data_IF_310662515656
#
_entry.id   IF_310662515656
#
_cell.length_a   1.000
_cell.length_b   1.000
_cell.length_c   1.000
_cell.angle_alpha   90.00
_cell.angle_beta   90.00
_cell.angle_gamma   90.00
#
_symmetry.space_group_name_H-M   'P 1'
#
loop_
_entity.id
_entity.type
_entity.pdbx_description
1 polymer ?
#
# COMPACT_ATOMS: atom_id res chain seq x y z
N UNK A 1 -4.22 -25.98 13.21
CA UNK A 1 -3.89 -24.48 11.93
C UNK A 1 -5.56 -24.61 10.97
N UNK A 2 -5.81 -23.40 11.06
CA UNK A 2 -6.97 -23.29 9.58
C UNK A 2 -6.13 -23.37 8.96
N UNK A 3 -6.58 -24.87 8.19
CA UNK A 3 -6.21 -24.74 6.54
C UNK A 3 -7.17 -23.76 5.23
N UNK A 4 -7.71 -23.03 5.92
CA UNK A 4 -8.42 -22.18 5.07
C UNK A 4 -7.44 -21.04 3.86
N UNK A 5 -7.58 -20.68 3.22
CA UNK A 5 -6.41 -19.58 2.40
C UNK A 5 -7.08 -18.28 2.61
N UNK A 6 -5.66 -17.64 2.62
CA UNK A 6 -5.70 -16.17 2.65
C UNK A 6 -6.35 -15.42 1.39
N UNK A 7 -6.74 -14.32 1.18
CA UNK A 7 -7.43 -13.44 0.43
C UNK A 7 -6.42 -12.69 -0.12
N UNK A 8 -5.70 -12.25 -0.93
CA UNK A 8 -5.40 -10.83 -1.38
C UNK A 8 -6.17 -10.35 -2.68
N UNK A 9 -6.05 -8.94 -1.98
CA UNK A 9 -7.12 -8.13 -2.90
C UNK A 9 -6.38 -6.85 -3.19
N UNK A 10 -6.37 -6.71 -4.75
CA UNK A 10 -5.49 -5.42 -5.21
C UNK A 10 -6.85 -5.17 -6.44
N UNK A 11 -6.41 -3.44 -6.59
CA UNK A 11 -7.33 -2.97 -7.68
C UNK A 11 -6.63 -3.38 -9.46
N UNK A 12 -5.47 -4.22 -9.29
CA UNK A 12 -5.01 -4.66 -10.52
C UNK A 12 -4.02 -5.72 -10.11
N UNK A 13 -2.86 -5.75 -10.84
CA UNK A 13 -1.27 -6.14 -10.66
C UNK A 13 -0.59 -6.05 -9.56
N UNK A 14 -0.60 -4.75 -9.52
CA UNK A 14 0.32 -3.89 -8.29
C UNK A 14 0.16 -4.92 -6.87
N UNK A 15 -0.85 -5.48 -6.44
CA UNK A 15 -0.64 -6.32 -5.51
C UNK A 15 -0.12 -7.61 -5.08
N UNK A 16 0.19 -8.27 -5.96
CA UNK A 16 1.74 -9.07 -6.54
C UNK A 16 2.43 -8.97 -5.84
N UNK A 17 2.82 -7.77 -5.55
CA UNK A 17 4.43 -7.28 -5.19
C UNK A 17 3.93 -7.33 -3.43
N UNK A 18 2.75 -7.53 -2.52
CA UNK A 18 2.42 -8.38 -1.34
C UNK A 18 2.35 -9.41 -1.16
N UNK A 19 1.79 -10.27 -2.84
CA UNK A 19 1.62 -11.44 -2.59
C UNK A 19 3.57 -12.04 -2.27
N UNK A 20 4.11 -11.63 -3.03
CA UNK A 20 5.86 -11.81 -3.54
C UNK A 20 6.06 -11.84 -1.39
N UNK A 21 5.85 -10.96 -0.79
CA UNK A 21 6.30 -10.67 0.84
C UNK A 21 5.39 -12.12 1.45
N UNK A 22 3.96 -12.44 1.12
CA UNK A 22 3.19 -13.29 1.77
C UNK A 22 3.97 -14.71 1.56
N UNK A 23 3.97 -15.05 0.16
CA UNK A 23 4.89 -16.31 0.40
C UNK A 23 6.40 -16.60 0.35
N UNK A 24 7.47 -15.51 0.97
CA UNK A 24 8.18 -15.53 1.63
C UNK A 24 8.28 -15.60 3.11
N UNK A 25 7.60 -14.82 3.87
CA UNK A 25 7.04 -15.15 5.53
C UNK A 25 6.19 -16.12 5.64
N UNK A 26 5.69 -16.46 4.75
CA UNK A 26 4.08 -17.48 5.46
C UNK A 26 4.12 -18.50 4.30
N UNK A 27 4.94 -19.39 4.41
CA UNK A 27 4.78 -20.52 2.65
C UNK A 27 4.30 -21.04 2.67
N UNK A 28 3.79 -22.01 3.56
CA UNK A 28 3.02 -23.04 4.17
C UNK A 28 1.14 -22.52 4.15
N UNK A 29 1.30 -21.16 4.35
CA UNK A 29 -0.02 -20.69 3.75
C UNK A 29 -1.11 -20.69 1.98
N UNK A 30 -2.04 -21.21 1.63
CA UNK A 30 -2.56 -20.78 0.27
C UNK A 30 -3.12 -19.85 0.17
N UNK A 31 -2.58 -18.99 -0.49
CA UNK A 31 -3.23 -17.67 -1.22
C UNK A 31 -4.15 -17.61 -2.21
N UNK A 32 -5.33 -17.23 -2.47
CA UNK A 32 -6.07 -16.76 -3.34
C UNK A 32 -5.91 -15.18 -3.57
N UNK A 33 -5.18 -14.68 -4.79
CA UNK A 33 -4.80 -13.44 -5.42
C UNK A 33 -6.11 -12.65 -6.05
N UNK A 34 -7.07 -11.82 -5.70
CA UNK A 34 -8.04 -10.86 -6.76
C UNK A 34 -7.66 -9.60 -7.13
N UNK A 35 -6.95 -9.07 -8.44
CA UNK A 35 -6.93 -8.05 -9.03
C UNK A 35 -7.76 -7.38 -10.13
N UNK A 36 -8.24 -6.28 -9.79
CA UNK A 36 -9.64 -6.10 -10.64
C UNK A 36 -9.12 -5.22 -11.88
N UNK A 37 -8.48 -6.10 -12.79
CA UNK A 37 -7.89 -5.55 -13.85
C UNK A 37 -8.47 -5.14 -15.09
N UNK A 38 -10.18 -5.12 -14.74
CA UNK A 38 -10.87 -5.03 -16.14
C UNK A 38 -11.15 -3.45 -15.32
N UNK A 39 -11.43 -2.81 -14.43
CA UNK A 39 -11.37 -1.60 -13.75
C UNK A 39 -10.59 -0.55 -13.47
N UNK A 40 -9.27 -1.19 -13.45
CA UNK A 40 -8.30 -0.15 -13.38
C UNK A 40 -8.39 1.52 -13.98
N UNK A 41 -7.35 2.46 -13.88
CA UNK A 41 -7.16 2.68 -12.54
C UNK A 41 -8.27 3.00 -11.68
N UNK A 42 -7.64 2.41 -9.77
CA UNK A 42 -8.68 2.91 -9.11
C UNK A 42 -8.12 4.34 -7.96
N UNK A 43 -7.04 5.17 -8.56
CA UNK A 43 -6.47 5.78 -8.00
C UNK A 43 -7.61 7.31 -8.11
N UNK A 44 -7.99 7.35 -9.04
CA UNK A 44 -8.71 8.90 -9.51
C UNK A 44 -10.63 8.53 -9.63
N UNK A 45 -10.91 7.63 -9.30
CA UNK A 45 -12.15 7.47 -9.02
C UNK A 45 -12.96 7.58 -7.45
N UNK A 46 -14.20 8.03 -7.84
CA UNK A 46 -14.98 8.63 -6.79
C UNK A 46 -14.87 7.52 -5.20
N UNK A 47 -15.26 8.39 -4.18
CA UNK A 47 -15.33 7.04 -2.62
C UNK A 47 -16.28 6.30 -3.26
N UNK A 48 -17.54 6.70 -3.52
CA UNK A 48 -19.07 5.74 -3.64
C UNK A 48 -18.22 4.64 -4.73
N UNK A 49 -17.55 4.96 -6.00
CA UNK A 49 -17.34 3.86 -6.73
C UNK A 49 -16.48 2.85 -6.39
N UNK A 50 -15.38 3.13 -5.84
CA UNK A 50 -14.51 2.26 -4.86
C UNK A 50 -14.97 1.49 -4.50
N UNK A 51 -16.04 2.16 -3.15
CA UNK A 51 -16.63 1.12 -2.18
C UNK A 51 -17.59 0.35 -3.41
N UNK A 52 -17.98 0.90 -3.56
CA UNK A 52 -18.92 -0.36 -4.90
C UNK A 52 -18.32 -1.22 -5.57
N UNK A 53 -17.02 -1.11 -6.27
CA UNK A 53 -16.02 -2.08 -6.53
C UNK A 53 -15.62 -2.97 -5.57
N UNK A 54 -15.13 -2.39 -4.48
CA UNK A 54 -14.41 -2.88 -3.28
C UNK A 54 -15.73 -3.97 -2.57
N UNK A 55 -16.59 -3.57 -2.88
CA UNK A 55 -18.02 -4.54 -2.22
C UNK A 55 -18.06 -6.21 -3.37
N UNK A 56 -17.47 -5.69 -4.43
CA UNK A 56 -18.19 -6.44 -5.61
C UNK A 56 -17.20 -7.54 -5.40
N UNK A 57 -15.62 -7.35 -5.12
CA UNK A 57 -14.57 -7.87 -5.43
C UNK A 57 -14.33 -8.82 -3.77
N UNK A 58 -14.92 -8.33 -3.15
CA UNK A 58 -14.43 -8.85 -1.84
C UNK A 58 -15.57 -10.37 -1.52
N UNK A 59 -16.75 -10.22 -1.88
CA UNK A 59 -17.72 -10.66 -2.25
C UNK A 59 -17.55 -11.91 -3.01
N UNK A 60 -16.39 -11.76 -4.22
CA UNK A 60 -16.18 -12.58 -5.08
C UNK A 60 -15.40 -13.67 -4.09
N UNK A 61 -14.33 -12.92 -3.49
CA UNK A 61 -13.39 -13.28 -2.98
C UNK A 61 -13.80 -14.21 -1.80
N UNK A 62 -14.87 -13.70 -0.69
CA UNK A 62 -15.32 -14.89 0.16
C UNK A 62 -15.96 -15.87 -0.22
N UNK A 63 -16.21 -16.06 -1.51
CA UNK A 63 -16.67 -16.92 -2.49
C UNK A 63 -15.90 -18.17 -1.94
N UNK A 64 -14.64 -18.27 -1.70
CA UNK A 64 -13.42 -19.22 -1.82
C UNK A 64 -13.36 -19.65 -0.41
N UNK A 65 -14.18 -19.56 0.95
CA UNK A 65 -14.22 -19.70 2.34
C UNK A 65 -12.78 -19.69 2.63
N UNK A 66 -12.44 -18.37 2.81
CA UNK A 66 -11.10 -17.58 3.11
C UNK A 66 -11.30 -17.21 5.00
N UNK A 67 -10.31 -17.42 5.27
CA UNK A 67 -9.54 -17.54 6.90
C UNK A 67 -9.27 -15.80 7.29
N UNK A 68 -9.01 -14.91 6.10
CA UNK A 68 -8.80 -13.60 6.40
C UNK A 68 -8.52 -13.22 5.00
N UNK A 69 -8.23 -12.09 5.02
CA UNK A 69 -8.22 -10.61 3.37
C UNK A 69 -7.34 -9.95 3.67
N UNK A 70 -6.27 -9.81 3.17
CA UNK A 70 -5.32 -8.82 2.91
C UNK A 70 -5.75 -7.68 2.21
N UNK A 71 -6.41 -6.60 2.31
CA UNK A 71 -6.68 -5.60 1.02
C UNK A 71 -4.79 -4.70 0.94
N UNK A 72 -4.57 -5.35 -0.49
CA UNK A 72 -3.20 -4.58 -0.50
C UNK A 72 -3.15 -3.28 -1.23
N UNK A 73 -4.15 -2.99 -1.94
CA UNK A 73 -4.91 -1.78 -2.76
C UNK A 73 -4.58 -0.44 -1.77
N UNK A 74 -3.96 0.44 -2.07
CA UNK A 74 -3.55 1.98 -0.51
C UNK A 74 -4.63 2.67 -1.10
N UNK A 75 -4.89 2.58 -2.32
CA UNK A 75 -6.61 3.37 -2.47
C UNK A 75 -7.64 2.90 -1.66
N UNK A 76 -7.89 1.47 -2.16
CA UNK A 76 -9.06 0.62 -1.16
C UNK A 76 -8.93 0.81 0.32
N UNK A 77 -7.77 0.80 0.32
CA UNK A 77 -7.29 0.81 2.10
C UNK A 77 -7.58 1.77 2.73
N UNK A 78 -7.24 3.57 1.78
CA UNK A 78 -7.63 4.43 2.42
C UNK A 78 -8.87 4.75 2.32
N UNK A 79 -10.13 4.52 1.25
CA UNK A 79 -11.05 4.90 1.16
C UNK A 79 -12.32 3.97 1.57
N UNK A 80 -12.12 2.92 1.63
CA UNK A 80 -13.51 1.93 2.00
C UNK A 80 -12.83 0.83 2.81
N UNK A 81 -11.47 0.79 3.15
CA UNK A 81 -11.57 -0.22 4.36
C UNK A 81 -12.78 -0.52 5.76
N UNK A 82 -12.80 0.71 6.05
CA UNK A 82 -13.72 0.87 7.52
C UNK A 82 -14.63 0.35 7.37
N UNK A 83 -15.37 0.72 5.88
CA UNK A 83 -16.74 0.09 5.47
C UNK A 83 -16.88 -1.13 5.37
N UNK A 84 -15.24 -1.87 4.91
CA UNK A 84 -15.32 -3.06 4.73
C UNK A 84 -15.27 -4.23 6.03
N UNK A 85 -14.72 -3.66 6.89
CA UNK A 85 -14.51 -4.31 7.86
C UNK A 85 -15.81 -4.25 8.89
N UNK A 86 -16.65 -3.31 8.86
CA UNK A 86 -17.43 -3.03 9.37
C UNK A 86 -18.63 -4.40 9.18
N UNK A 87 -18.84 -4.59 7.75
CA UNK A 87 -19.79 -5.28 6.71
C UNK A 87 -19.39 -6.75 6.93
N UNK A 88 -18.48 -7.31 7.84
CA UNK A 88 -17.21 -8.58 7.39
C UNK A 88 -17.22 -9.17 8.51
N UNK A 89 -17.52 -10.32 8.78
CA UNK A 89 -16.98 -10.99 9.79
C UNK A 89 -15.82 -11.59 9.91
N UNK A 90 -15.46 -11.51 8.38
CA UNK A 90 -13.69 -12.00 8.22
C UNK A 90 -12.74 -11.09 8.50
N UNK A 91 -11.90 -11.31 9.36
CA UNK A 91 -10.43 -10.75 9.53
C UNK A 91 -9.80 -9.77 8.21
N UNK A 92 -9.59 -8.72 8.11
CA UNK A 92 -9.56 -7.77 6.66
C UNK A 92 -8.42 -7.09 7.16
N UNK A 93 -7.65 -7.25 6.85
CA UNK A 93 -6.07 -6.18 7.17
C UNK A 93 -5.74 -4.78 5.63
N UNK A 94 -5.81 -3.48 6.10
CA UNK A 94 -5.29 -2.65 5.03
C UNK A 94 -4.08 -2.43 5.30
N UNK A 95 -3.53 -1.53 4.63
CA UNK A 95 -1.86 -0.96 4.69
C UNK A 95 -1.65 0.06 5.47
N UNK A 96 -2.84 0.59 5.38
CA UNK A 96 -2.30 2.52 5.84
C UNK A 96 -1.99 2.46 7.45
N UNK A 97 -2.44 1.45 8.33
CA UNK A 97 -2.04 1.30 9.82
C UNK A 97 -0.62 0.76 10.00
N UNK A 98 -0.08 -0.49 9.57
CA UNK A 98 0.48 -0.98 9.82
C UNK A 98 2.34 -0.27 9.33
N UNK A 99 2.04 0.48 8.26
CA UNK A 99 2.70 1.55 7.37
C UNK A 99 2.95 2.19 8.28
N UNK A 100 1.88 3.30 8.93
CA UNK A 100 2.12 4.24 9.39
C UNK A 100 3.11 4.15 11.05
N UNK A 101 2.50 2.65 11.54
CA UNK A 101 3.21 2.22 12.68
C UNK A 101 4.90 1.61 12.51
N UNK A 102 5.29 1.42 10.75
CA UNK A 102 6.33 1.48 10.73
C UNK A 102 7.06 2.55 10.07
N UNK A 103 6.52 3.58 9.78
CA UNK A 103 7.09 4.98 9.83
C UNK A 103 7.26 5.91 10.73
N UNK A 104 6.50 5.72 11.63
CA UNK A 104 7.00 6.63 13.11
C UNK A 104 8.24 5.84 14.14
N UNK A 105 8.51 4.35 13.20
CA UNK A 105 8.80 3.89 14.74
C UNK A 105 10.48 3.68 13.76
N UNK A 106 10.93 4.16 12.70
CA UNK A 106 12.38 4.37 11.82
C UNK A 106 12.24 6.03 11.87
N UNK A 107 11.22 6.90 11.74
CA UNK A 107 11.77 8.13 11.62
C UNK A 107 12.92 9.09 12.33
N UNK A 108 13.42 9.36 12.78
CA UNK A 108 14.53 10.14 13.44
C UNK A 108 14.24 11.57 13.74
N UNK A 109 14.07 12.22 12.32
CA UNK A 109 13.53 13.88 11.75
C UNK A 109 11.77 14.15 12.78
N UNK A 110 11.44 12.83 13.01
CA UNK A 110 9.42 13.23 12.74
C UNK A 110 9.16 13.56 11.30
N UNK A 111 9.98 13.88 10.26
CA UNK A 111 9.80 14.39 9.06
C UNK A 111 9.28 13.08 7.73
N UNK A 112 8.05 12.90 7.74
CA UNK A 112 7.29 11.50 7.02
C UNK A 112 7.25 12.07 5.44
N UNK A 113 7.88 11.80 4.52
CA UNK A 113 7.23 11.98 3.67
C UNK A 113 6.24 10.57 3.23
N UNK A 114 5.06 10.71 2.47
CA UNK A 114 4.19 9.88 1.43
C UNK A 114 4.22 10.17 -0.18
N UNK A 115 4.54 9.12 -0.67
CA UNK A 115 3.69 8.69 -2.31
C UNK A 115 3.11 7.93 -2.24
N UNK A 116 1.60 8.26 -2.97
CA UNK A 116 0.66 7.24 -3.11
C UNK A 116 0.05 8.00 -4.71
N UNK A 117 -1.73 7.44 -4.95
CA UNK A 117 -2.24 7.92 -5.80
C UNK A 117 -2.71 9.61 -5.01
N UNK A 118 -4.11 9.88 -6.38
CA UNK A 118 -4.23 10.87 -5.67
C UNK A 118 -5.64 10.58 -4.55
N UNK A 119 -6.36 9.59 -5.06
CA UNK A 119 -7.17 9.25 -4.12
C UNK A 119 -6.97 8.67 -2.82
N UNK A 120 -5.76 8.13 -2.63
CA UNK A 120 -4.88 8.00 -1.17
C UNK A 120 -4.47 8.90 -0.75
N UNK A 121 -3.54 10.30 -1.20
CA UNK A 121 -3.46 11.29 -0.81
C UNK A 121 -4.46 11.90 -0.39
N UNK A 122 -5.71 12.33 -0.76
CA UNK A 122 -6.81 13.34 -0.74
C UNK A 122 -8.33 12.79 0.31
N UNK A 123 -8.13 11.17 0.56
CA UNK A 123 -8.95 10.59 1.65
C UNK A 123 -7.60 11.14 3.26
N UNK A 124 -6.94 11.45 3.10
CA UNK A 124 -5.80 12.22 4.59
C UNK A 124 -5.98 11.08 5.72
N UNK A 125 -5.83 9.52 5.56
CA UNK A 125 -6.18 8.41 5.98
C UNK A 125 -4.61 8.19 6.68
N UNK A 126 -3.95 8.02 5.53
CA UNK A 126 -2.08 8.40 6.17
C UNK A 126 -1.56 8.99 7.38
N UNK A 127 -2.22 10.74 6.83
CA UNK A 127 -1.76 11.93 8.13
C UNK A 127 -2.70 11.66 9.22
N UNK A 128 -3.79 11.25 9.08
CA UNK A 128 -4.32 11.02 10.73
C UNK A 128 -4.06 10.18 11.51
N UNK A 129 -3.21 8.66 10.96
CA UNK A 129 -3.34 7.39 11.49
C UNK A 129 -1.77 8.04 11.99
N UNK A 130 -0.65 8.63 11.20
CA UNK A 130 0.33 9.26 11.67
C UNK A 130 0.53 9.73 12.75
N UNK A 131 -0.25 11.13 12.27
CA UNK A 131 -0.73 11.91 13.55
C UNK A 131 -1.49 11.58 14.92
N UNK A 132 -1.71 10.40 15.07
CA UNK A 132 -2.90 9.44 16.58
C UNK A 132 -2.06 8.84 16.77
N UNK A 133 -0.77 8.52 16.01
CA UNK A 133 0.37 7.57 16.57
C UNK A 133 1.39 8.18 17.15
N UNK A 134 2.32 9.68 16.84
CA UNK A 134 2.53 10.39 17.47
C UNK A 134 2.20 12.09 16.66
N UNK A 135 1.92 12.64 17.91
CA UNK A 135 1.35 13.91 17.57
C UNK A 135 2.76 14.86 16.81
N UNK A 136 3.63 14.60 17.22
CA UNK A 136 4.66 15.41 16.85
C UNK A 136 5.46 14.60 15.44
N UNK A 137 4.80 14.00 14.58
CA UNK A 137 5.31 13.81 13.26
C UNK A 137 4.58 14.83 11.96
N UNK A 138 5.61 15.29 11.72
CA UNK A 138 4.96 15.95 10.68
C UNK A 138 5.10 15.17 9.15
N UNK A 139 4.11 15.01 8.06
CA UNK A 139 3.77 14.39 7.39
C UNK A 139 3.31 15.42 5.74
N UNK A 140 4.40 15.32 4.98
CA UNK A 140 4.23 16.10 3.63
C UNK A 140 3.67 14.54 2.55
N UNK A 141 2.56 14.85 2.15
CA UNK A 141 2.11 13.87 1.13
C UNK A 141 1.79 14.41 -0.03
N UNK A 142 2.46 13.74 -0.81
CA UNK A 142 2.77 13.73 -2.37
C UNK A 142 1.80 12.87 -3.21
N UNK A 143 0.67 13.13 -4.31
CA UNK A 143 0.19 12.48 -5.74
C UNK A 143 1.60 12.23 -6.41
N UNK A 144 1.00 10.84 -7.13
CA UNK A 144 2.45 10.66 -8.53
C UNK A 144 1.48 10.18 -8.99
N UNK A 145 0.83 10.59 -10.09
CA UNK A 145 -0.29 9.82 -10.84
C UNK A 145 0.45 9.42 -11.84
N UNK A 146 1.83 9.89 -12.56
CA UNK A 146 2.40 8.82 -13.53
C UNK A 146 2.97 7.75 -13.31
N UNK A 147 3.43 7.54 -11.96
CA UNK A 147 4.02 6.06 -11.58
C UNK A 147 2.95 4.94 -12.24
N UNK A 148 1.79 4.81 -11.60
CA UNK A 148 1.81 4.07 -11.65
C UNK A 148 1.14 3.21 -13.44
N UNK A 149 0.62 4.33 -14.31
CA UNK A 149 0.40 4.11 -15.65
C UNK A 149 1.86 3.77 -16.36
N UNK A 150 3.46 4.36 -15.77
CA UNK A 150 4.60 3.81 -16.39
C UNK A 150 5.13 3.12 -15.92
N UNK A 151 4.65 2.11 -14.72
CA UNK A 151 4.94 0.81 -14.44
C UNK A 151 4.07 -0.11 -14.89
N UNK A 152 2.50 -0.21 -15.34
CA UNK A 152 1.90 -0.75 -15.96
C UNK A 152 2.57 -0.94 -17.66
N UNK A 153 2.92 -0.02 -18.17
CA UNK A 153 3.70 0.23 -19.65
C UNK A 153 4.91 0.02 -19.32
N UNK A 154 5.89 -0.92 -18.49
CA UNK A 154 7.23 -1.82 -18.53
C UNK A 154 8.26 -0.80 -18.17
N UNK A 155 7.59 0.96 -17.70
CA UNK A 155 9.09 1.85 -17.22
C UNK A 155 9.04 1.87 -16.18
N UNK A 156 9.74 0.44 -14.92
CA UNK A 156 10.20 0.34 -14.05
C UNK A 156 11.99 0.27 -14.02
N UNK A 157 13.07 -0.06 -15.02
CA UNK A 157 13.92 -0.45 -15.02
C UNK A 157 14.74 0.62 -14.56
N UNK A 158 16.13 0.55 -13.85
CA UNK A 158 17.26 1.77 -13.67
C UNK A 158 17.68 1.78 -15.13
N UNK A 159 17.36 3.29 -15.31
CA UNK A 159 18.34 3.61 -16.33
C UNK A 159 17.35 3.84 -17.60
N UNK A 160 15.96 4.17 -17.38
CA UNK A 160 14.84 4.72 -18.50
C UNK A 160 14.94 6.02 -17.75
N UNK A 161 14.95 6.59 -18.87
CA UNK A 161 15.44 8.31 -18.56
C UNK A 161 14.15 8.93 -18.34
N UNK A 162 13.00 8.27 -18.67
CA UNK A 162 11.49 9.02 -18.26
C UNK A 162 10.84 8.83 -16.66
N UNK A 163 11.21 7.58 -16.53
CA UNK A 163 10.77 6.98 -15.09
C UNK A 163 11.33 7.95 -14.19
N UNK A 164 13.05 7.90 -14.45
CA UNK A 164 14.17 8.65 -13.28
C UNK A 164 13.58 10.18 -13.17
N UNK A 165 13.18 11.13 -14.20
CA UNK A 165 12.99 12.11 -14.47
C UNK A 165 11.62 12.33 -13.51
N UNK A 166 10.49 11.73 -14.02
CA UNK A 166 9.18 11.63 -13.04
C UNK A 166 9.71 11.50 -11.67
N UNK A 167 10.63 10.68 -11.19
CA UNK A 167 10.82 10.48 -9.80
C UNK A 167 11.53 11.47 -8.58
N UNK A 168 12.81 11.69 -9.78
CA UNK A 168 12.81 13.04 -9.57
C UNK A 168 12.01 14.43 -8.89
N UNK A 169 11.36 14.97 -10.44
CA UNK A 169 10.32 15.88 -9.78
C UNK A 169 9.17 15.64 -8.62
N UNK A 170 8.95 14.39 -8.63
CA UNK A 170 7.90 13.90 -7.16
C UNK A 170 8.66 14.14 -5.92
N UNK A 171 10.15 13.33 -5.90
CA UNK A 171 10.50 13.24 -4.52
C UNK A 171 11.57 14.71 -4.15
N UNK A 172 12.41 15.48 -4.93
CA UNK A 172 13.07 16.35 -4.59
C UNK A 172 11.76 17.42 -3.53
N UNK A 173 10.96 17.70 -3.50
CA UNK A 173 10.36 18.30 -2.80
C UNK A 173 10.05 17.95 -1.26
N UNK A 174 9.71 16.47 -1.21
CA UNK A 174 10.47 15.76 -0.20
C UNK A 174 11.02 15.71 0.45
N UNK A 175 12.13 15.63 -0.43
CA UNK A 175 13.66 15.76 0.39
C UNK A 175 14.22 17.24 0.53
N UNK A 176 13.86 18.31 0.12
CA UNK A 176 14.15 19.78 0.71
C UNK A 176 13.34 20.40 1.57
N UNK A 177 12.41 19.33 1.67
CA UNK A 177 11.57 19.74 3.22
C UNK A 177 12.47 18.99 4.40
N UNK A 178 13.08 17.85 4.34
CA UNK A 178 13.93 17.13 4.86
C UNK A 178 13.19 15.82 5.36
N UNK A 179 12.49 14.94 4.66
CA UNK A 179 11.84 13.60 4.98
C UNK A 179 12.83 12.72 5.61
N UNK A 180 13.43 11.77 6.31
CA UNK A 180 14.23 11.18 6.42
C UNK A 180 13.23 9.42 6.58
N UNK A 181 12.50 9.27 6.59
CA UNK A 181 11.20 8.68 5.98
C UNK A 181 10.41 8.78 4.78
N UNK A 182 10.13 7.50 4.24
CA UNK A 182 9.27 8.02 3.01
C UNK A 182 8.59 6.49 2.43
N UNK A 183 7.30 6.89 2.74
CA UNK A 183 6.11 5.55 2.60
C UNK A 183 5.87 5.36 1.12
N UNK A 184 5.86 4.50 1.01
CA UNK A 184 5.70 3.76 -0.72
C UNK A 184 4.13 3.61 -0.40
N UNK A 185 3.06 4.54 -0.70
CA UNK A 185 1.66 4.40 -0.71
C UNK A 185 0.57 3.59 -2.07
N UNK A 186 1.44 3.09 -2.48
CA UNK A 186 1.11 2.92 -3.59
C UNK A 186 1.83 0.81 -3.72
N UNK A 187 1.05 -0.04 -4.58
CA UNK A 187 1.64 -1.68 -4.68
C UNK A 187 2.57 -1.31 -5.84
N UNK A 188 2.29 -0.45 -6.87
CA UNK A 188 3.16 -0.45 -7.80
C UNK A 188 4.81 -0.17 -7.36
N UNK A 189 4.64 0.97 -6.60
CA UNK A 189 5.86 1.74 -6.03
C UNK A 189 7.26 0.85 -5.61
N UNK A 190 6.97 -0.72 -5.02
CA UNK A 190 8.37 -1.72 -4.83
C UNK A 190 8.42 -2.02 -6.21
N UNK A 191 8.19 -1.79 -7.51
CA UNK A 191 9.24 -2.04 -8.69
C UNK A 191 9.70 -0.77 -8.80
N UNK A 192 9.68 0.29 -8.37
CA UNK A 192 10.28 1.39 -8.58
C UNK A 192 11.29 1.74 -7.06
N UNK A 193 10.99 0.77 -6.33
CA UNK A 193 12.49 1.04 -4.97
C UNK A 193 13.72 1.53 -5.52
N UNK A 194 14.25 0.50 -6.15
CA UNK A 194 15.88 1.26 -6.83
C UNK A 194 15.82 2.64 -7.10
N UNK A 195 15.26 3.36 -8.26
CA UNK A 195 14.77 4.46 -8.85
C UNK A 195 14.85 5.39 -7.44
N UNK A 196 13.84 4.85 -6.51
CA UNK A 196 13.11 6.05 -5.55
C UNK A 196 14.34 5.99 -4.96
N UNK A 197 14.90 4.92 -3.99
CA UNK A 197 15.91 4.69 -3.05
C UNK A 197 17.35 5.46 -3.82
N UNK A 198 17.65 5.39 -5.18
CA UNK A 198 18.98 6.26 -5.86
C UNK A 198 18.26 7.61 -5.81
N UNK A 199 16.90 8.13 -5.97
CA UNK A 199 17.02 9.48 -6.23
C UNK A 199 16.92 9.89 -4.67
N UNK A 200 16.52 8.71 -3.60
CA UNK A 200 16.45 9.32 -2.01
C UNK A 200 17.72 9.42 -1.59
N UNK A 201 18.69 8.88 -1.52
CA UNK A 201 19.79 8.59 -1.11
C UNK A 201 19.54 7.80 0.23
N UNK A 202 20.80 7.48 0.78
CA UNK A 202 20.85 6.68 1.92
C UNK A 202 20.51 7.01 3.07
N UNK A 203 20.12 8.73 3.11
CA UNK A 203 19.67 9.18 4.44
C UNK A 203 18.27 9.26 4.62
N UNK A 204 17.09 8.35 3.81
CA UNK A 204 15.85 7.94 3.87
C UNK A 204 15.43 6.49 4.08
N UNK A 205 14.82 6.47 4.79
CA UNK A 205 14.50 5.06 4.70
C UNK A 205 12.76 4.78 4.22
N UNK A 206 13.02 3.98 3.27
CA UNK A 206 11.61 3.24 2.48
C UNK A 206 11.26 2.26 3.07
N UNK A 207 9.55 2.47 3.26
CA UNK A 207 8.62 1.75 3.74
C UNK A 207 7.77 1.22 2.76
N UNK A 208 7.48 0.48 3.09
CA UNK A 208 6.66 -0.63 1.82
C UNK A 208 5.15 -0.96 2.52
N UNK A 209 4.32 -0.30 1.89
CA UNK A 209 3.02 -0.57 2.38
C UNK A 209 2.71 -1.97 2.39
N UNK A 210 2.73 -2.43 0.95
CA UNK A 210 2.77 -4.06 0.92
C UNK A 210 3.52 -4.84 1.80
N UNK A 211 4.77 -4.40 2.20
CA UNK A 211 5.61 -5.09 3.44
C UNK A 211 5.04 -5.47 4.62
N UNK A 212 4.67 -3.87 5.00
CA UNK A 212 4.42 -3.62 6.22
C UNK A 212 2.87 -4.69 6.70
N UNK A 213 2.12 -4.31 5.52
CA UNK A 213 0.44 -5.17 5.81
C UNK A 213 0.66 -6.71 5.57
N UNK A 214 1.64 -7.40 5.14
CA UNK A 214 2.05 -8.86 5.29
C UNK A 214 2.20 -9.08 6.29
N UNK A 215 2.81 -8.17 6.89
CA UNK A 215 3.80 -9.14 8.16
C UNK A 215 2.49 -8.33 9.26
N UNK A 216 2.17 -7.86 9.39
CA UNK A 216 0.78 -7.53 9.79
C UNK A 216 -0.65 -8.42 10.06
N UNK A 217 -0.87 -8.69 8.54
CA UNK A 217 -1.30 -9.96 8.63
C UNK A 217 -0.94 -11.73 8.90
N UNK A 218 0.38 -11.85 9.30
CA UNK A 218 1.25 -12.59 10.43
C UNK A 218 0.70 -12.59 11.02
N UNK A 219 0.73 -11.41 11.91
CA UNK A 219 0.84 -11.55 13.61
C UNK A 219 -0.71 -11.64 13.72
N UNK A 220 -1.07 -11.41 13.09
CA UNK A 220 -3.24 -11.25 13.04
C UNK A 220 -3.13 -12.99 13.31
N UNK A 221 -2.66 -13.67 12.50
CA UNK A 221 -3.05 -15.41 12.01
C UNK A 221 -2.52 -15.79 13.13
N UNK A 222 -1.37 -15.21 13.77
CA UNK A 222 -0.61 -16.10 14.61
C UNK A 222 -1.20 -15.83 16.16
N UNK A 223 -2.32 -14.58 16.23
CA UNK A 223 -2.85 -14.32 17.69
C UNK A 223 -4.21 -15.40 17.43
N UNK A 224 -4.69 -15.96 16.63
CA UNK A 224 -5.90 -16.67 16.35
C UNK A 224 -5.43 -17.87 16.52
N UNK A 225 -4.22 -18.27 16.45
CA UNK A 225 -4.16 -20.01 17.02
C UNK A 225 -3.59 -20.77 15.24
#
# INVERSE_FOLDING_TARGET
MDGRPIGVFDSGLGGLTAVRVLRRILPEEDLVYFGDTARVPYGGRSRETLLKYSRQDLRFLRSRDLKAVLIACGTVSTTSLETLQAENDLPIVGVVEPTCRRAVSVSRSRRIGMIATLASVRSGAYEAVLRRLDPSVEVLCRPCPLFVPLVENGRFRKGDVVIETVAREYLTPLLEWGADTLILGCTHYPLLEEIIADVCGPGVTLVSAGEESAYELKRLLKAQG
#
